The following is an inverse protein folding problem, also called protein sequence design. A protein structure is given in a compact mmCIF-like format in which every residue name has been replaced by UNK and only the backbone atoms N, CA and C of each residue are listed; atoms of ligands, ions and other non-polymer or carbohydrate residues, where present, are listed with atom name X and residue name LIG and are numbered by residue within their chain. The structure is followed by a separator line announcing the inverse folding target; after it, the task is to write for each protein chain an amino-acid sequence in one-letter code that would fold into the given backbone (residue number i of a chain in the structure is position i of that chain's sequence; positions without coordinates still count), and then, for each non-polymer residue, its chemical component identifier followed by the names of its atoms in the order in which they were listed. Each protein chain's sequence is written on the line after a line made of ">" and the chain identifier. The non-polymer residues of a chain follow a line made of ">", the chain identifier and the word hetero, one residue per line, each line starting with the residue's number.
data_IF_449920054968
#
_entry.id   IF_449920054968
#
_cell.length_a   1.000
_cell.length_b   1.000
_cell.length_c   1.000
_cell.angle_alpha   90.00
_cell.angle_beta   90.00
_cell.angle_gamma   90.00
#
_symmetry.space_group_name_H-M   'P 1'
#
loop_
_entity.id
_entity.type
_entity.pdbx_description
1 polymer ?
#
# COMPACT_ATOMS: atom_id res chain seq x y z
N UNK A 1 -31.69 -1.20 -6.67
CA UNK A 1 -30.39 -1.52 -5.05
C UNK A 1 -29.30 -0.85 -5.68
N UNK A 2 -28.58 -0.22 -4.31
CA UNK A 2 -27.22 0.51 -4.73
C UNK A 2 -26.04 -0.61 -4.96
N UNK A 3 -26.51 -1.75 -4.68
CA UNK A 3 -25.64 -2.86 -4.43
C UNK A 3 -25.85 -3.89 -5.88
N UNK A 4 -26.55 -3.83 -6.45
CA UNK A 4 -27.40 -4.36 -7.54
C UNK A 4 -26.50 -4.68 -8.50
N UNK A 5 -26.52 -6.13 -9.63
CA UNK A 5 -25.46 -6.03 -10.31
C UNK A 5 -25.85 -5.17 -11.59
N UNK A 6 -24.83 -4.90 -12.37
CA UNK A 6 -24.85 -3.52 -12.94
C UNK A 6 -24.53 -1.88 -12.11
N UNK A 7 -23.97 -2.36 -10.63
CA UNK A 7 -23.62 -0.97 -10.62
C UNK A 7 -22.33 -1.09 -10.89
N UNK A 8 -21.83 0.14 -11.26
CA UNK A 8 -20.34 0.82 -11.37
C UNK A 8 -20.15 1.59 -10.21
N UNK A 9 -18.91 1.65 -9.55
CA UNK A 9 -18.30 2.48 -8.25
C UNK A 9 -17.00 2.71 -8.09
N UNK A 10 -17.10 4.19 -8.42
CA UNK A 10 -15.75 5.09 -8.52
C UNK A 10 -15.69 5.89 -6.87
N UNK A 11 -14.22 5.42 -6.38
CA UNK A 11 -14.15 6.22 -5.25
C UNK A 11 -12.40 6.39 -5.06
N UNK A 12 -12.19 7.46 -4.60
CA UNK A 12 -10.75 8.10 -4.31
C UNK A 12 -11.08 8.54 -2.54
N UNK A 13 -9.80 8.42 -1.88
CA UNK A 13 -9.49 8.80 -0.31
C UNK A 13 -8.01 8.58 -0.40
N UNK A 14 -8.12 8.96 0.96
CA UNK A 14 -6.74 9.40 1.99
C UNK A 14 -6.77 7.65 2.52
N UNK A 15 -4.91 7.67 2.99
CA UNK A 15 -4.93 6.60 3.73
C UNK A 15 -3.87 6.97 4.78
N UNK A 16 -3.45 6.02 5.77
CA UNK A 16 -2.43 6.02 6.88
C UNK A 16 -2.30 4.62 6.96
N UNK A 17 -0.84 4.44 7.26
CA UNK A 17 -0.36 3.11 6.92
C UNK A 17 0.66 2.74 8.33
N UNK A 18 0.69 2.00 9.06
CA UNK A 18 1.13 1.30 10.28
C UNK A 18 1.79 0.17 9.52
N UNK A 19 3.05 -0.37 10.10
CA UNK A 19 4.13 -1.53 9.24
C UNK A 19 4.68 -2.20 10.71
N UNK A 20 4.54 -3.37 10.36
CA UNK A 20 5.32 -4.38 11.59
C UNK A 20 7.23 -4.47 11.49
N UNK A 21 7.38 -4.93 12.37
CA UNK A 21 8.90 -5.01 12.05
C UNK A 21 9.14 -6.18 11.30
N UNK A 22 10.79 -5.73 10.75
CA UNK A 22 11.33 -6.58 9.08
C UNK A 22 12.30 -6.71 9.28
N UNK A 23 13.14 -7.49 8.41
CA UNK A 23 14.34 -7.85 8.33
C UNK A 23 14.40 -7.00 6.86
N UNK A 24 15.23 -6.29 6.61
CA UNK A 24 15.58 -5.70 5.34
C UNK A 24 17.26 -5.95 5.37
N UNK A 25 17.25 -6.84 3.59
CA UNK A 25 18.62 -7.13 3.49
C UNK A 25 19.14 -6.43 1.96
N UNK A 26 20.25 -5.88 2.19
CA UNK A 26 20.85 -4.98 1.18
C UNK A 26 21.84 -6.12 0.50
N UNK A 27 22.07 -5.77 -0.63
CA UNK A 27 22.78 -6.19 -2.20
C UNK A 27 23.19 -5.15 -2.65
N UNK A 28 24.48 -5.42 -3.30
CA UNK A 28 25.24 -4.17 -3.95
C UNK A 28 26.81 -4.49 -3.86
N UNK A 29 27.65 -3.71 -4.81
CA UNK A 29 28.92 -3.45 -5.26
C UNK A 29 29.79 -3.34 -3.55
N UNK A 30 29.93 -4.43 -3.34
CA UNK A 30 31.31 -4.20 -2.03
C UNK A 30 29.94 -4.63 -0.73
N UNK A 31 28.84 -4.50 -0.86
CA UNK A 31 28.15 -4.95 0.27
C UNK A 31 27.14 -6.13 0.25
N UNK A 32 26.78 -7.10 1.28
CA UNK A 32 25.74 -7.88 1.32
C UNK A 32 25.59 -8.02 3.28
N UNK A 33 24.36 -7.42 3.56
CA UNK A 33 24.05 -7.67 4.71
C UNK A 33 22.54 -7.23 4.96
N UNK A 34 22.16 -7.38 5.75
CA UNK A 34 20.99 -7.38 6.67
C UNK A 34 20.35 -6.85 7.81
N UNK A 35 19.73 -5.96 8.07
CA UNK A 35 18.94 -5.15 8.93
C UNK A 35 18.04 -5.85 9.51
N UNK A 36 17.97 -6.54 11.00
CA UNK A 36 16.69 -7.58 11.54
C UNK A 36 15.86 -6.30 12.40
N UNK A 37 14.87 -6.04 12.73
CA UNK A 37 14.02 -5.53 13.45
C UNK A 37 14.05 -4.16 13.17
N UNK A 38 13.78 -4.13 11.83
CA UNK A 38 13.96 -2.40 11.37
C UNK A 38 12.40 -2.27 11.75
N UNK A 39 11.96 -0.66 12.06
CA UNK A 39 10.99 -0.04 11.73
C UNK A 39 10.81 0.96 11.24
N UNK A 40 9.46 1.49 10.50
CA UNK A 40 9.09 2.19 9.25
C UNK A 40 7.87 2.47 9.98
N UNK A 41 7.69 4.26 9.79
CA UNK A 41 6.56 4.89 9.67
C UNK A 41 5.71 5.43 8.09
N UNK A 42 5.09 5.23 8.06
CA UNK A 42 4.31 6.21 6.80
C UNK A 42 4.62 7.87 6.92
N UNK A 43 4.18 8.62 6.19
CA UNK A 43 4.36 9.66 6.04
C UNK A 43 3.30 10.33 6.82
N UNK A 44 3.21 11.25 7.96
CA UNK A 44 2.22 12.43 8.57
C UNK A 44 1.13 12.29 6.99
N UNK A 45 -0.43 12.36 7.89
CA UNK A 45 -1.24 12.53 7.46
C UNK A 45 -1.10 14.17 7.29
N UNK A 46 -0.89 14.62 5.80
CA UNK A 46 -1.46 15.49 5.41
C UNK A 46 -2.65 16.27 4.29
N UNK A 47 -3.30 16.88 4.36
CA UNK A 47 -4.01 17.10 3.49
C UNK A 47 -3.95 17.79 2.35
N UNK A 48 -2.54 18.31 2.22
CA UNK A 48 -1.99 19.22 0.89
C UNK A 48 -0.34 18.58 1.08
N UNK A 49 -0.12 17.95 -0.21
CA UNK A 49 1.60 17.58 -0.30
C UNK A 49 2.36 18.61 -0.03
N UNK A 50 2.76 18.71 1.14
CA UNK A 50 3.95 19.69 1.05
C UNK A 50 5.24 19.29 0.92
N UNK A 51 5.37 18.18 0.98
CA UNK A 51 6.83 17.59 1.04
C UNK A 51 7.48 16.13 -0.26
N UNK A 52 8.14 16.04 -0.36
CA UNK A 52 8.90 15.51 -1.58
C UNK A 52 8.07 13.96 -2.23
N UNK A 53 7.17 13.84 -1.36
CA UNK A 53 6.89 11.84 -1.78
C UNK A 53 5.37 11.71 -2.38
N UNK A 54 4.78 13.11 -2.30
CA UNK A 54 3.07 13.14 -2.59
C UNK A 54 2.61 12.65 -1.58
N UNK A 55 1.12 12.96 -1.84
CA UNK A 55 0.25 11.94 -1.24
C UNK A 55 0.09 10.62 -0.94
N UNK A 56 -0.71 9.97 0.49
CA UNK A 56 -0.85 9.17 -0.01
C UNK A 56 -2.29 8.63 0.12
N UNK A 57 -2.70 7.87 -0.85
CA UNK A 57 -3.84 8.02 -1.80
C UNK A 57 -4.71 6.81 -1.65
N UNK A 58 -5.83 6.32 -1.73
CA UNK A 58 -6.87 5.17 -2.30
C UNK A 58 -7.34 5.63 -3.68
N UNK A 59 -7.65 4.68 -4.73
CA UNK A 59 -8.45 4.85 -5.85
C UNK A 59 -8.82 3.53 -6.28
N UNK A 60 -10.08 3.57 -6.56
CA UNK A 60 -11.10 2.22 -6.44
C UNK A 60 -12.23 2.37 -8.05
N UNK A 61 -11.96 1.40 -8.65
CA UNK A 61 -13.30 1.07 -9.46
C UNK A 61 -13.46 -0.19 -9.68
N UNK A 62 -15.04 -0.04 -8.81
CA UNK A 62 -15.70 -1.59 -8.70
C UNK A 62 -16.96 -1.58 -10.00
N UNK A 63 -16.98 -3.18 -9.80
CA UNK A 63 -18.15 -3.42 -10.88
C UNK A 63 -19.32 -4.81 -9.84
N UNK A 64 -20.69 -4.32 -9.29
CA UNK A 64 -20.91 -5.42 -8.96
C UNK A 64 -21.57 -6.49 -9.85
N UNK A 65 -21.22 -7.79 -9.92
CA UNK A 65 -21.03 -8.56 -11.20
C UNK A 65 -22.25 -9.55 -10.56
N UNK A 66 -22.56 -9.54 -9.17
CA UNK A 66 -23.98 -9.91 -8.89
C UNK A 66 -24.46 -8.72 -7.66
N UNK A 67 -25.63 -9.42 -7.30
CA UNK A 67 -26.19 -8.34 -6.05
C UNK A 67 -25.37 -8.80 -5.21
N UNK A 68 -24.89 -7.58 -4.32
CA UNK A 68 -23.95 -7.46 -3.21
C UNK A 68 -22.40 -7.84 -3.13
N UNK A 69 -22.08 -8.34 -4.38
CA UNK A 69 -20.89 -9.06 -4.56
C UNK A 69 -20.58 -8.24 -5.96
N UNK A 70 -19.18 -7.56 -5.57
CA UNK A 70 -18.64 -6.37 -6.67
C UNK A 70 -16.92 -7.34 -6.34
N UNK A 71 -16.22 -7.35 -8.31
CA UNK A 71 -15.05 -6.81 -8.42
C UNK A 71 -14.73 -5.62 -8.56
N UNK A 72 -13.62 -5.31 -7.83
CA UNK A 72 -12.75 -3.80 -8.31
C UNK A 72 -11.50 -4.14 -8.62
N UNK A 73 -10.51 -3.10 -9.00
CA UNK A 73 -9.58 -2.58 -9.36
C UNK A 73 -9.03 -1.96 -8.40
N UNK A 74 -8.08 -1.18 -7.90
CA UNK A 74 -7.50 -0.78 -6.68
C UNK A 74 -6.18 -0.05 -6.88
N UNK A 75 -6.18 1.23 -6.83
CA UNK A 75 -4.59 1.70 -6.57
C UNK A 75 -4.34 2.05 -5.35
N UNK A 76 -3.67 2.05 -4.45
CA UNK A 76 -3.17 2.50 -3.06
C UNK A 76 -1.93 2.45 -3.38
N UNK A 77 -1.54 4.35 -2.73
CA UNK A 77 -0.48 4.94 -2.65
C UNK A 77 0.12 5.19 -1.34
N UNK A 78 0.91 4.39 -0.44
CA UNK A 78 1.56 4.45 1.05
C UNK A 78 3.01 5.06 0.61
N UNK A 79 4.13 5.05 1.99
CA UNK A 79 5.21 5.51 1.91
C UNK A 79 5.70 4.33 3.09
N UNK A 80 6.52 3.65 2.62
CA UNK A 80 7.36 3.41 4.01
C UNK A 80 8.37 3.96 4.46
N UNK A 81 9.06 4.71 5.12
CA UNK A 81 9.85 5.28 5.55
C UNK A 81 10.98 4.57 6.61
N UNK A 82 11.98 4.63 6.58
CA UNK A 82 12.36 3.70 7.39
C UNK A 82 13.20 4.49 9.20
N UNK A 83 12.75 4.24 10.13
CA UNK A 83 12.82 4.99 11.12
C UNK A 83 14.10 5.11 11.36
N UNK A 84 14.35 7.24 11.63
CA UNK A 84 16.08 7.29 12.69
C UNK A 84 16.26 7.02 13.22
N UNK A 85 17.43 6.79 14.34
CA UNK A 85 17.63 6.43 15.27
C UNK A 85 17.11 5.35 16.39
N UNK A 86 16.44 4.22 15.12
CA UNK A 86 16.07 2.66 15.94
C UNK A 86 16.98 1.61 15.32
N UNK A 87 16.65 0.83 17.13
CA UNK A 87 17.67 -0.45 17.27
C UNK A 87 17.36 -1.12 16.38
N UNK A 88 18.33 -1.67 15.37
CA UNK A 88 17.99 -3.17 14.35
C UNK A 88 19.38 -3.48 15.00
N UNK A 89 19.40 -5.32 14.31
CA UNK A 89 20.80 -6.40 14.36
C UNK A 89 21.02 -6.02 13.14
N UNK A 90 22.73 -5.84 12.87
CA UNK A 90 23.13 -5.79 11.63
C UNK A 90 23.81 -7.46 11.64
N UNK A 91 23.72 -8.01 10.15
CA UNK A 91 24.60 -8.57 9.77
C UNK A 91 25.33 -9.10 8.38
N UNK A 92 26.25 -9.78 8.38
CA UNK A 92 26.52 -9.42 6.60
C UNK A 92 27.84 -8.94 6.43
N UNK A 93 28.37 -8.31 5.25
CA UNK A 93 29.44 -8.17 5.22
C UNK A 93 29.30 -6.53 4.55
N UNK A 94 30.32 -5.77 5.09
CA UNK A 94 30.57 -4.58 4.08
C UNK A 94 31.82 -4.57 4.13
N UNK A 95 32.42 -4.16 2.32
CA UNK A 95 33.86 -4.26 2.25
C UNK A 95 34.60 -2.81 2.50
N UNK A 96 36.09 -2.81 2.89
CA UNK A 96 36.65 -1.18 3.23
C UNK A 96 36.11 -0.45 1.87
N UNK A 97 36.05 0.74 2.28
CA UNK A 97 35.16 1.77 1.04
C UNK A 97 34.47 2.24 0.70
N UNK A 98 33.29 1.17 1.28
CA UNK A 98 32.12 0.93 0.18
C UNK A 98 31.38 2.34 1.81
N UNK A 99 31.55 2.06 2.98
CA UNK A 99 31.41 3.15 4.24
C UNK A 99 31.94 3.74 4.07
N UNK A 100 31.96 4.97 3.48
CA UNK A 100 33.21 6.11 3.59
C UNK A 100 33.01 6.37 5.38
N UNK A 101 32.13 6.52 6.19
CA UNK A 101 32.03 6.75 7.66
C UNK A 101 32.78 5.52 8.37
N UNK A 102 32.81 4.51 7.89
CA UNK A 102 33.89 3.22 8.43
C UNK A 102 32.95 2.59 9.83
N UNK A 103 32.05 3.43 9.69
CA UNK A 103 31.14 2.87 11.13
C UNK A 103 30.53 1.27 10.81
N UNK A 104 29.96 0.94 9.58
CA UNK A 104 29.68 -0.18 8.96
C UNK A 104 30.43 -1.58 8.63
N UNK A 105 32.12 -1.10 8.54
CA UNK A 105 32.90 -1.80 7.69
C UNK A 105 32.91 -3.01 8.38
N UNK A 106 32.85 -3.91 7.74
CA UNK A 106 33.60 -5.44 8.07
C UNK A 106 32.55 -6.50 8.33
N UNK A 107 32.72 -7.47 9.04
CA UNK A 107 31.80 -8.40 9.41
C UNK A 107 31.05 -8.46 10.37
N UNK A 108 29.60 -8.72 10.08
CA UNK A 108 28.52 -8.94 11.77
C UNK A 108 28.03 -9.86 11.98
N UNK A 109 28.01 -10.42 12.79
CA UNK A 109 26.56 -11.27 13.05
C UNK A 109 25.86 -11.05 13.89
N UNK A 110 24.80 -10.54 13.98
CA UNK A 110 23.59 -10.05 14.62
C UNK A 110 23.90 -9.13 15.87
N UNK A 111 24.77 -8.16 15.57
CA UNK A 111 25.49 -7.34 16.17
C UNK A 111 24.30 -6.23 16.08
N UNK A 112 24.12 -5.55 17.50
CA UNK A 112 23.23 -4.33 17.51
C UNK A 112 23.60 -3.14 16.87
N UNK A 113 22.96 -2.47 16.30
CA UNK A 113 23.29 -0.96 15.86
C UNK A 113 21.85 -0.23 15.51
N UNK A 114 22.24 1.14 15.76
CA UNK A 114 21.25 2.47 15.73
C UNK A 114 21.34 2.96 14.23
N UNK A 115 20.23 2.56 13.74
CA UNK A 115 19.73 3.27 12.93
C UNK A 115 20.49 4.93 12.75
N UNK A 116 20.93 5.31 11.69
CA UNK A 116 21.24 6.64 11.30
C UNK A 116 20.96 7.20 10.28
N UNK A 117 20.48 8.24 9.79
CA UNK A 117 19.99 8.51 8.53
C UNK A 117 21.06 9.65 7.42
N UNK A 118 22.36 9.82 8.25
CA UNK A 118 23.10 10.23 7.69
C UNK A 118 24.42 8.95 6.73
N UNK A 119 24.22 8.11 7.74
CA UNK A 119 24.85 6.81 7.26
C UNK A 119 24.25 6.12 5.98
N UNK A 120 22.74 5.13 6.49
CA UNK A 120 22.21 4.74 5.68
C UNK A 120 20.36 5.20 5.84
N UNK A 121 19.83 5.78 4.71
CA UNK A 121 18.77 5.88 4.61
C UNK A 121 17.55 4.96 3.66
N UNK A 122 16.59 4.66 3.83
CA UNK A 122 16.02 3.96 2.87
C UNK A 122 14.50 3.94 3.15
N UNK A 123 13.92 4.82 2.04
CA UNK A 123 12.27 5.19 2.14
C UNK A 123 12.06 4.83 0.46
N UNK A 124 10.59 3.50 0.95
CA UNK A 124 9.84 3.39 -0.38
C UNK A 124 8.96 4.15 -0.65
N UNK A 125 8.15 4.59 -1.80
CA UNK A 125 6.76 4.82 -2.14
C UNK A 125 6.73 3.61 -2.71
N UNK A 126 5.38 3.07 -1.98
CA UNK A 126 4.73 2.03 -2.48
C UNK A 126 3.60 2.09 -3.29
N UNK A 127 3.34 1.89 -4.55
CA UNK A 127 1.96 1.82 -5.48
C UNK A 127 1.95 0.11 -5.27
N UNK A 128 0.45 0.45 -4.76
CA UNK A 128 -0.48 -1.02 -4.62
C UNK A 128 -1.68 -1.16 -5.66
N UNK A 129 -0.80 -1.99 -6.78
CA UNK A 129 -2.40 -2.47 -7.59
C UNK A 129 -2.78 -3.80 -7.10
N UNK A 130 -4.46 -3.59 -6.67
CA UNK A 130 -4.87 -4.96 -6.37
C UNK A 130 -6.17 -4.98 -7.39
N UNK A 131 -6.21 -6.00 -7.49
CA UNK A 131 -7.88 -7.02 -7.70
C UNK A 131 -8.30 -7.19 -6.26
N UNK A 132 -9.53 -6.95 -6.19
CA UNK A 132 -10.16 -7.26 -4.87
C UNK A 132 -11.52 -8.16 -5.85
N UNK A 133 -11.87 -8.73 -4.52
CA UNK A 133 -13.06 -9.39 -4.50
C UNK A 133 -14.00 -8.97 -3.12
N UNK A 134 -15.07 -7.90 -3.26
CA UNK A 134 -16.04 -7.87 -2.31
C UNK A 134 -17.14 -7.78 -2.13
N UNK A 135 -17.62 -7.83 -0.58
CA UNK A 135 -19.01 -8.29 -0.78
C UNK A 135 -19.28 -6.49 0.00
N UNK A 136 -20.81 -6.69 0.02
CA UNK A 136 -21.52 -5.68 0.51
C UNK A 136 -22.70 -5.63 1.28
N UNK A 137 -22.87 -5.45 2.11
CA UNK A 137 -24.26 -6.50 3.19
C UNK A 137 -24.48 -4.56 3.85
N UNK A 138 -25.96 -4.55 2.96
CA UNK A 138 -26.98 -3.20 3.61
C UNK A 138 -27.59 -3.98 4.95
N UNK A 139 -27.65 -2.96 6.02
CA UNK A 139 -28.10 -2.61 7.18
C UNK A 139 -29.49 -2.40 7.00
N UNK A 140 -29.76 -1.05 6.62
CA UNK A 140 -30.80 -0.36 6.85
C UNK A 140 -30.74 0.65 5.80
N UNK A 141 -31.88 1.62 5.41
CA UNK A 141 -32.14 2.26 4.49
C UNK A 141 -32.91 3.23 4.76
N UNK A 142 -32.98 4.53 4.70
CA UNK A 142 -34.01 5.21 5.18
C UNK A 142 -34.56 6.12 3.78
N UNK A 143 -35.73 5.93 3.38
CA UNK A 143 -36.18 6.42 2.10
C UNK A 143 -34.60 6.26 0.68
N UNK A 144 -34.62 7.46 0.05
CA UNK A 144 -33.48 7.29 -1.00
C UNK A 144 -32.51 8.09 -0.17
N UNK A 145 -32.12 9.24 0.79
CA UNK A 145 -31.74 9.67 0.78
C UNK A 145 -30.00 9.18 2.04
N UNK A 146 -30.04 8.38 2.73
CA UNK A 146 -29.28 7.56 3.12
C UNK A 146 -29.67 6.04 3.27
N UNK A 147 -28.53 5.54 3.41
CA UNK A 147 -28.20 4.06 3.66
C UNK A 147 -27.08 3.82 4.27
N UNK A 148 -26.88 2.57 4.99
CA UNK A 148 -25.85 2.10 5.86
C UNK A 148 -25.30 0.61 5.70
N UNK A 149 -24.12 0.05 4.89
CA UNK A 149 -23.66 -0.89 4.89
C UNK A 149 -22.31 -1.77 5.40
N UNK A 150 -22.00 -2.72 5.58
CA UNK A 150 -20.71 -3.15 5.79
C UNK A 150 -20.11 -3.96 4.40
N UNK A 151 -19.06 -3.79 4.00
CA UNK A 151 -18.11 -4.16 3.40
C UNK A 151 -17.06 -5.16 3.68
N UNK A 152 -17.11 -6.42 3.26
CA UNK A 152 -16.01 -7.61 3.41
C UNK A 152 -15.16 -7.79 2.24
N UNK A 153 -13.59 -7.78 2.23
CA UNK A 153 -12.95 -7.91 0.89
C UNK A 153 -12.03 -8.50 1.05
N UNK A 154 -11.21 -9.10 -0.11
CA UNK A 154 -9.94 -9.88 0.17
C UNK A 154 -9.41 -9.38 -1.45
N UNK A 155 -7.80 -9.23 -1.19
CA UNK A 155 -7.38 -8.75 -2.47
C UNK A 155 -5.57 -9.49 -2.77
N UNK A 156 -5.48 -9.72 -4.11
CA UNK A 156 -4.68 -9.77 -4.46
C UNK A 156 -3.85 -8.51 -5.13
N UNK A 157 -2.62 -8.15 -5.16
CA UNK A 157 -1.98 -6.75 -6.02
C UNK A 157 -0.57 -7.16 -6.55
N UNK A 158 -0.26 -6.12 -6.82
CA UNK A 158 1.23 -6.03 -7.51
C UNK A 158 1.81 -5.07 -7.06
N UNK A 159 2.95 -4.96 -6.60
CA UNK A 159 3.70 -3.97 -5.32
C UNK A 159 5.02 -3.11 -6.56
N UNK A 160 4.47 -2.09 -6.77
CA UNK A 160 5.63 -1.27 -7.67
C UNK A 160 6.12 0.04 -6.72
N UNK A 161 7.23 -0.32 -6.77
CA UNK A 161 7.92 0.22 -5.42
C UNK A 161 9.02 1.40 -6.15
N UNK A 162 8.96 2.75 -6.01
CA UNK A 162 9.95 3.81 -6.02
C UNK A 162 10.91 4.08 -4.77
N UNK A 163 12.15 3.20 -4.74
CA UNK A 163 12.80 3.50 -3.84
C UNK A 163 13.38 4.69 -3.65
N UNK A 164 14.24 5.62 -2.80
CA UNK A 164 14.73 6.11 -2.38
C UNK A 164 16.31 5.77 -1.28
N UNK A 165 17.39 5.87 -1.75
CA UNK A 165 18.04 5.30 -0.75
C UNK A 165 19.72 6.39 -0.75
N UNK A 166 20.10 6.09 0.30
CA UNK A 166 21.63 6.66 1.08
C UNK A 166 22.41 5.66 1.60
N UNK A 167 23.59 5.71 1.35
CA UNK A 167 24.42 4.77 2.08
C UNK A 167 25.65 5.36 2.15
N UNK A 168 26.27 5.87 3.43
CA UNK A 168 27.29 6.33 3.24
C UNK A 168 27.96 7.43 2.47
N UNK A 169 26.92 8.84 1.96
CA UNK A 169 27.48 9.52 0.98
C UNK A 169 26.99 9.44 -0.21
N UNK A 170 26.66 7.77 -0.56
CA UNK A 170 26.22 7.67 -2.25
C UNK A 170 24.72 7.66 -1.88
N UNK A 171 23.91 8.82 -2.84
CA UNK A 171 22.86 8.67 -2.73
C UNK A 171 21.92 8.20 -4.09
N UNK A 172 21.17 7.73 -4.11
CA UNK A 172 20.54 7.38 -5.44
C UNK A 172 18.65 7.50 -5.17
N UNK A 173 18.22 8.29 -6.25
CA UNK A 173 16.51 8.73 -5.80
C UNK A 173 15.93 8.48 -7.26
N UNK A 174 14.92 7.69 -6.44
CA UNK A 174 13.62 7.17 -7.90
C UNK A 174 14.27 6.27 -8.23
N UNK A 175 14.53 5.04 -8.11
CA UNK A 175 14.85 3.90 -8.42
C UNK A 175 13.39 3.27 -8.59
N UNK A 176 12.99 2.70 -9.71
CA UNK A 176 11.52 1.93 -9.68
C UNK A 176 12.14 0.86 -10.13
N UNK A 177 11.19 -0.48 -9.53
CA UNK A 177 10.85 -1.66 -9.88
C UNK A 177 9.40 -2.20 -9.66
N UNK A 178 9.09 -3.05 -10.23
CA UNK A 178 7.98 -4.15 -9.98
C UNK A 178 8.51 -5.51 -8.67
N UNK A 179 8.62 -5.02 -7.33
CA UNK A 179 9.13 -5.24 -6.50
C UNK A 179 8.65 -6.67 -5.74
N UNK A 180 7.41 -6.92 -5.76
CA UNK A 180 6.43 -7.81 -5.63
C UNK A 180 5.05 -7.94 -5.56
N UNK A 181 4.36 -8.52 -4.62
CA UNK A 181 2.88 -9.03 -4.65
C UNK A 181 1.96 -8.67 -3.01
N UNK A 182 1.04 -8.40 -2.94
CA UNK A 182 0.71 -8.49 -1.75
C UNK A 182 -0.49 -9.15 -1.88
N UNK A 183 -0.97 -9.65 -0.19
CA UNK A 183 -2.30 -9.90 -0.39
C UNK A 183 -2.83 -9.54 1.17
N UNK A 184 -3.83 -9.12 1.12
CA UNK A 184 -4.89 -7.99 1.83
C UNK A 184 -6.57 -9.07 2.12
N UNK A 185 -6.67 -8.59 3.36
CA UNK A 185 -8.64 -8.34 3.76
C UNK A 185 -8.73 -7.10 4.33
N UNK A 186 -9.97 -6.93 4.10
CA UNK A 186 -10.59 -5.45 4.45
C UNK A 186 -11.57 -5.68 4.92
N UNK A 187 -12.15 -4.54 5.50
CA UNK A 187 -13.50 -4.23 6.28
C UNK A 187 -13.75 -2.81 6.59
N UNK A 188 -15.03 -2.30 6.46
CA UNK A 188 -15.24 -1.22 5.76
C UNK A 188 -17.01 -0.97 6.03
N UNK A 189 -17.02 -0.14 6.55
CA UNK A 189 -18.91 0.69 6.83
C UNK A 189 -18.56 1.98 5.51
N UNK A 190 -19.66 1.72 4.55
CA UNK A 190 -20.24 2.70 3.70
C UNK A 190 -21.82 3.17 4.22
N UNK A 191 -21.50 4.78 4.11
CA UNK A 191 -22.27 5.82 4.55
C UNK A 191 -23.47 6.31 3.11
N UNK A 192 -24.28 5.89 2.89
CA UNK A 192 -24.72 5.93 1.04
C UNK A 192 -25.83 7.39 1.35
N UNK A 193 -25.56 8.05 0.35
CA UNK A 193 -26.22 9.46 0.72
C UNK A 193 -26.89 9.57 -1.00
N UNK A 194 -28.29 9.88 -1.08
CA UNK A 194 -28.82 10.14 -2.20
C UNK A 194 -28.95 9.08 -3.43
N UNK A 195 -28.62 7.50 -2.86
CA UNK A 195 -28.22 6.62 -3.70
C UNK A 195 -26.62 6.49 -4.67
N UNK A 196 -26.16 7.64 -4.71
CA UNK A 196 -25.10 7.97 -5.36
C UNK A 196 -23.67 8.46 -4.81
N UNK A 197 -23.51 9.22 -4.03
CA UNK A 197 -22.57 9.39 -3.21
C UNK A 197 -22.51 8.56 -1.76
N UNK A 198 -21.20 7.86 -1.89
CA UNK A 198 -20.98 7.31 -0.61
C UNK A 198 -19.56 7.84 0.18
N UNK A 199 -19.57 8.00 1.21
CA UNK A 199 -18.56 7.99 2.49
C UNK A 199 -18.19 6.16 2.84
N UNK A 200 -16.92 6.24 2.73
CA UNK A 200 -16.52 4.99 3.07
C UNK A 200 -15.43 4.86 3.76
N UNK A 201 -14.65 5.08 5.58
CA UNK A 201 -13.71 4.25 6.37
C UNK A 201 -13.41 2.56 6.18
N UNK A 202 -12.77 2.36 5.70
CA UNK A 202 -11.88 1.16 5.54
C UNK A 202 -10.93 0.77 6.35
N UNK A 203 -10.60 -0.34 6.90
CA UNK A 203 -9.41 -0.67 7.61
C UNK A 203 -9.56 -1.74 6.70
N UNK A 204 -7.82 -1.93 6.26
CA UNK A 204 -7.19 -2.96 5.73
C UNK A 204 -5.88 -3.52 6.81
N UNK A 205 -6.06 -4.54 6.41
CA UNK A 205 -4.64 -5.43 7.09
C UNK A 205 -3.97 -6.31 6.15
N UNK A 206 -2.88 -6.71 5.83
CA UNK A 206 -1.90 -7.70 5.12
C UNK A 206 -0.80 -7.89 4.70
N UNK A 207 -0.08 -8.70 3.88
CA UNK A 207 1.15 -8.74 4.01
C UNK A 207 2.06 -8.26 2.64
N UNK A 208 2.86 -7.81 2.60
CA UNK A 208 3.57 -7.24 1.39
C UNK A 208 5.10 -8.04 1.35
N UNK A 209 5.32 -8.76 -0.07
CA UNK A 209 6.62 -9.73 -0.20
C UNK A 209 7.11 -8.93 -1.14
N UNK A 210 8.34 -7.62 -0.92
CA UNK A 210 9.38 -7.24 -1.90
C UNK A 210 10.46 -8.23 -2.05
N UNK A 211 10.84 -8.76 -3.21
CA UNK A 211 11.48 -9.72 -4.08
C UNK A 211 12.66 -8.72 -4.63
N UNK A 212 12.72 -7.47 -5.04
CA UNK A 212 13.50 -7.13 -5.97
C UNK A 212 13.17 -5.82 -6.06
N UNK A 213 13.51 -5.06 -5.07
CA UNK A 213 13.59 -3.14 -5.03
C UNK A 213 14.60 -3.05 -5.66
N UNK A 214 14.73 -2.48 -6.65
CA UNK A 214 16.34 -1.36 -7.61
C UNK A 214 16.31 -0.37 -6.59
N UNK A 215 17.47 0.01 -5.78
CA UNK A 215 17.79 0.70 -4.92
C UNK A 215 19.12 1.88 -5.38
N UNK A 216 19.70 1.47 -7.05
CA UNK A 216 20.83 2.28 -7.74
C UNK A 216 19.76 2.13 -9.03
N UNK A 217 20.01 3.25 -9.66
CA UNK A 217 19.54 3.16 -11.18
C UNK A 217 20.85 2.71 -12.44
N UNK A 218 21.75 2.73 -11.51
CA UNK A 218 23.18 2.91 -12.20
C UNK A 218 23.76 1.61 -12.15
N UNK A 219 22.87 0.68 -11.60
CA UNK A 219 23.47 -0.91 -10.78
C UNK A 219 22.01 -2.37 -10.65
N UNK A 220 21.86 -2.51 -12.16
CA UNK A 220 20.45 -3.65 -11.64
C UNK A 220 21.22 -4.70 -11.07
N UNK A 221 22.15 -4.87 -10.40
CA UNK A 221 22.65 -5.99 -9.19
C UNK A 221 22.23 -5.11 -7.62
N UNK A 222 22.27 -4.10 -7.60
CA UNK A 222 21.64 -3.12 -6.24
C UNK A 222 20.60 -3.38 -6.12
N UNK A 223 20.19 -4.42 -5.18
CA UNK A 223 18.98 -5.10 -4.90
C UNK A 223 18.54 -4.97 -3.26
N UNK A 224 17.08 -4.55 -2.70
CA UNK A 224 17.15 -4.73 -1.49
C UNK A 224 15.35 -5.52 -1.45
N UNK A 225 15.54 -6.39 -0.49
CA UNK A 225 14.48 -7.65 -0.46
C UNK A 225 13.63 -7.85 1.27
N UNK A 226 12.81 -7.36 1.14
CA UNK A 226 11.94 -7.36 2.22
C UNK A 226 10.79 -7.77 1.89
N UNK A 227 9.84 -8.44 3.62
CA UNK A 227 8.62 -8.83 4.32
C UNK A 227 8.07 -8.33 5.22
N UNK A 228 6.99 -7.81 4.84
CA UNK A 228 6.03 -7.04 6.69
C UNK A 228 4.81 -7.09 5.86
N UNK A 229 4.41 -6.90 7.54
CA UNK A 229 2.92 -7.04 7.30
C UNK A 229 2.41 -5.83 7.82
N UNK A 230 1.50 -5.51 6.91
CA UNK A 230 0.86 -3.63 7.02
C UNK A 230 -0.77 -3.89 7.69
N UNK A 231 -1.44 -2.62 8.43
CA UNK A 231 -2.54 -2.52 8.27
C UNK A 231 -2.84 -0.86 8.03
N UNK A 232 -4.02 -0.45 7.24
CA UNK A 232 -4.45 0.69 6.14
C UNK A 232 -5.16 0.75 6.94
N UNK A 233 -5.27 2.37 7.48
CA UNK A 233 -7.10 2.82 7.51
C UNK A 233 -7.12 4.48 6.31
N UNK A 234 -8.11 3.78 5.58
CA UNK A 234 -8.48 4.67 4.62
C UNK A 234 -10.37 5.87 5.01
N UNK A 235 -10.05 6.53 4.19
CA UNK A 235 -11.67 7.09 4.17
C UNK A 235 -11.37 7.88 2.57
N UNK A 236 -12.42 6.96 1.66
CA UNK A 236 -12.81 7.69 0.66
C UNK A 236 -13.85 7.83 0.97
N UNK A 237 -14.25 8.77 -0.44
CA UNK A 237 -15.64 9.39 -1.08
C UNK A 237 -15.79 8.84 -2.24
N UNK A 238 -16.95 8.48 -2.99
CA UNK A 238 -17.07 7.38 -3.72
C UNK A 238 -18.92 7.84 -4.46
N UNK A 239 -18.75 7.68 -6.14
CA UNK A 239 -19.92 8.05 -6.59
C UNK A 239 -20.72 6.13 -7.11
N UNK A 240 -21.75 6.14 -7.21
CA UNK A 240 -22.24 5.23 -8.01
C UNK A 240 -23.06 5.28 -9.55
N UNK A 241 -22.70 4.35 -10.18
CA UNK A 241 -23.31 4.62 -11.48
C UNK A 241 -24.15 3.33 -11.79
N UNK A 242 -25.44 3.61 -12.08
CA UNK A 242 -26.57 2.72 -12.35
C UNK A 242 -26.33 2.36 -13.79
N UNK A 243 -25.27 1.18 -14.55
CA UNK A 243 -25.72 0.37 -15.46
C UNK A 243 -26.54 -0.76 -15.81
N UNK A 244 -27.71 -0.41 -15.50
CA UNK A 244 -28.07 -1.43 -16.12
C UNK A 244 -28.30 -2.07 -17.94
N UNK A 245 -28.11 -3.22 -17.86
CA UNK A 245 -28.62 -3.84 -19.44
C UNK A 245 -30.07 -3.44 -19.36
N UNK A 246 -30.00 -2.64 -20.97
CA UNK A 246 -31.76 -2.46 -20.96
C UNK A 246 -32.60 -3.40 -21.29
N UNK A 247 -32.67 -5.06 -21.14
CA UNK A 247 -33.05 -6.11 -21.99
C UNK A 247 -33.88 -6.59 -20.09
N UNK A 248 -33.81 -5.75 -18.97
CA UNK A 248 -34.50 -6.41 -18.22
C UNK A 248 -35.89 -5.50 -17.98
N UNK A 249 -36.67 -6.75 -18.95
CA UNK A 249 -38.40 -6.32 -19.29
C UNK A 249 -38.64 -6.61 -17.47
N UNK A 250 -38.41 -5.09 -17.01
CA UNK A 250 -39.70 -4.37 -16.19
C UNK A 250 -40.96 -4.42 -16.79
N UNK A 251 -41.17 -3.86 -17.71
CA UNK A 251 -42.48 -3.53 -18.62
C UNK A 251 -43.14 -4.64 -19.55
N UNK A 252 -42.61 -5.82 -19.33
CA UNK A 252 -44.16 -6.50 -20.02
C UNK A 252 -45.33 -6.64 -19.15
N UNK A 253 -46.38 -6.64 -20.01
CA UNK A 253 -47.48 -6.11 -18.96
C UNK A 253 -48.18 -7.52 -18.88
N UNK A 254 -48.72 -7.96 -17.32
CA UNK A 254 -49.09 -8.89 -17.11
C UNK A 254 -49.75 -9.11 -17.94
N UNK A 255 -50.68 -10.10 -18.50
CA UNK A 255 -51.92 -10.60 -19.15
C UNK A 255 -52.61 -11.43 -18.10
#
# INVERSE_FOLDING_TARGET
>A
HSMGRGTLSISWGYNTTGFSKSTLNMQGPGYDFSLSGVKASDDDFELLPTQNYGAQFNARVGYYIRNYFALSLGWDRTHYILNDKSAALLSGTVNPGVDVSGNWTGSYNNESVTTDQSIFHYSNTLNLLNLEAMRTDQWFRIGENFGLSTNFGLALGAVMTRNDYLFSGQQDLGSTSLSGFLVSGQAGLRFEFFRHLFLQPTLRAGFIQQMNVNTRNSDPNSKAKQNFAFTMFDVSLGYLFYIRPTNDCQSCPVW
#
